data_IF_782268474041
#
_entry.id   IF_782268474041
#
_cell.length_a   1.000
_cell.length_b   1.000
_cell.length_c   1.000
_cell.angle_alpha   90.00
_cell.angle_beta   90.00
_cell.angle_gamma   90.00
#
_symmetry.space_group_name_H-M   'P 1'
#
loop_
_entity.id
_entity.type
_entity.pdbx_description
1 polymer ?
#
# COMPACT_ATOMS: atom_id res chain seq x y z
N UNK A 1 1.24 7.73 24.79
CA UNK A 1 1.14 7.77 24.15
C UNK A 1 1.80 8.29 23.57
N UNK A 2 1.65 8.07 23.14
CA UNK A 2 1.60 8.48 22.42
C UNK A 2 2.27 8.77 21.86
N UNK A 3 2.21 8.46 21.81
CA UNK A 3 3.05 9.24 20.67
C UNK A 3 3.50 8.89 20.30
N UNK A 4 3.41 9.19 19.87
CA UNK A 4 3.90 9.48 19.11
C UNK A 4 4.19 9.70 18.87
N UNK A 5 4.30 9.69 18.73
CA UNK A 5 4.64 9.85 17.45
C UNK A 5 5.14 10.02 16.73
N UNK A 6 5.07 9.47 16.46
CA UNK A 6 5.19 9.98 16.13
C UNK A 6 5.47 10.40 15.22
N UNK A 7 5.80 10.16 15.33
CA UNK A 7 6.04 10.98 14.70
C UNK A 7 5.40 10.66 14.28
N UNK A 8 5.31 12.29 13.18
CA UNK A 8 4.15 12.49 12.40
C UNK A 8 4.70 12.28 11.58
N UNK A 9 4.27 12.04 10.29
CA UNK A 9 4.84 11.90 8.58
C UNK A 9 5.62 10.67 9.20
N UNK A 10 5.78 9.71 10.25
CA UNK A 10 6.17 8.81 10.20
C UNK A 10 5.58 8.01 9.40
N UNK A 11 5.83 6.40 8.77
CA UNK A 11 5.13 5.51 7.85
C UNK A 11 4.79 4.66 8.72
N UNK A 12 3.82 3.84 9.09
CA UNK A 12 3.27 2.84 9.72
C UNK A 12 3.63 1.77 8.71
N UNK A 13 4.25 0.74 9.19
CA UNK A 13 4.43 -0.55 8.44
C UNK A 13 3.11 -1.70 8.81
N UNK A 14 2.72 -2.24 7.27
CA UNK A 14 1.61 -3.38 7.72
C UNK A 14 1.85 -4.00 6.23
N UNK A 15 2.04 -5.32 7.21
CA UNK A 15 2.14 -6.18 6.65
C UNK A 15 1.37 -7.44 6.15
N UNK A 16 0.78 -8.13 4.95
CA UNK A 16 -0.31 -8.49 4.66
C UNK A 16 0.24 -9.95 3.16
N UNK A 17 -0.56 -11.38 3.72
CA UNK A 17 0.19 -12.03 2.76
C UNK A 17 -1.63 -11.82 1.40
N UNK A 18 -0.89 -11.93 0.30
CA UNK A 18 -1.36 -11.59 -0.88
C UNK A 18 -1.74 -13.29 -1.30
N UNK A 19 -2.65 -13.67 -1.74
CA UNK A 19 -3.20 -14.70 -2.49
C UNK A 19 -2.43 -14.70 -3.94
N UNK A 20 -2.19 -15.79 -4.93
CA UNK A 20 -1.45 -15.84 -6.20
C UNK A 20 -1.81 -14.63 -7.25
N UNK A 21 -3.78 -14.89 -7.45
CA UNK A 21 -4.19 -14.05 -8.44
C UNK A 21 -3.91 -12.34 -8.19
N UNK A 22 -4.18 -12.04 -6.93
CA UNK A 22 -3.89 -10.57 -6.40
C UNK A 22 -2.44 -10.40 -6.22
N UNK A 23 -1.49 -10.93 -5.93
CA UNK A 23 -0.07 -10.82 -6.11
C UNK A 23 -0.08 -10.63 -8.22
N UNK A 24 -0.59 -11.34 -8.64
CA UNK A 24 -0.08 -11.29 -10.62
C UNK A 24 -0.90 -9.70 -10.46
N UNK A 25 -1.98 -10.07 -10.18
CA UNK A 25 -3.19 -8.56 -10.70
C UNK A 25 -2.04 -7.22 -9.85
N UNK A 26 -1.54 -7.27 -8.74
CA UNK A 26 -0.58 -6.47 -8.13
C UNK A 26 0.40 -6.37 -9.47
N UNK A 27 1.43 -7.48 -9.66
CA UNK A 27 2.41 -7.35 -10.43
C UNK A 27 2.39 -6.63 -11.96
N UNK A 28 1.07 -6.36 -12.34
CA UNK A 28 0.52 -5.97 -14.05
C UNK A 28 0.48 -4.72 -13.32
N UNK A 29 -0.69 -4.22 -12.53
CA UNK A 29 -0.59 -2.98 -12.07
C UNK A 29 0.16 -2.16 -11.85
N UNK A 30 1.64 -2.38 -11.22
CA UNK A 30 2.66 -1.56 -11.08
C UNK A 30 3.50 -1.86 -12.21
N UNK A 31 3.44 -2.72 -13.02
CA UNK A 31 4.38 -2.27 -14.48
C UNK A 31 3.73 -1.50 -15.49
N UNK A 32 2.02 -1.75 -15.48
CA UNK A 32 1.48 -0.60 -16.02
C UNK A 32 1.76 1.14 -15.87
N UNK A 33 2.44 1.26 -14.37
CA UNK A 33 1.80 2.56 -13.80
C UNK A 33 3.62 2.78 -13.68
N UNK A 34 4.20 1.81 -13.83
CA UNK A 34 5.92 2.43 -13.47
C UNK A 34 6.12 2.13 -12.24
N UNK A 35 5.49 2.14 -11.11
CA UNK A 35 5.22 2.26 -9.94
C UNK A 35 6.47 1.25 -9.40
N UNK A 36 6.65 1.19 -8.17
CA UNK A 36 7.09 0.14 -7.28
C UNK A 36 5.91 -0.89 -6.97
N UNK A 37 6.16 -2.05 -6.40
CA UNK A 37 4.83 -2.90 -5.97
C UNK A 37 4.38 -2.14 -4.62
N UNK A 38 5.32 -1.98 -4.07
CA UNK A 38 4.72 -1.20 -2.37
C UNK A 38 3.87 0.21 -2.68
N UNK A 39 4.56 0.81 -3.67
CA UNK A 39 4.01 2.29 -3.82
C UNK A 39 2.84 2.20 -4.24
N UNK A 40 2.08 1.01 -5.30
CA UNK A 40 0.97 0.73 -6.24
C UNK A 40 0.34 0.14 -5.24
N UNK A 41 0.47 -0.50 -4.07
CA UNK A 41 -0.59 -1.08 -3.48
C UNK A 41 -0.66 0.41 -2.36
N UNK A 42 -0.09 1.38 -1.38
CA UNK A 42 -0.05 2.23 -1.30
C UNK A 42 -1.42 3.23 -2.09
N UNK A 43 -0.93 3.80 -3.03
CA UNK A 43 -2.13 4.29 -3.35
C UNK A 43 -3.42 3.46 -3.89
N UNK A 44 -3.37 2.41 -4.42
CA UNK A 44 -4.58 1.68 -4.16
C UNK A 44 -5.43 1.75 -2.92
N UNK A 45 -4.87 1.49 -1.92
CA UNK A 45 -5.25 0.99 -0.70
C UNK A 45 -5.71 2.61 0.02
N UNK A 46 -5.12 3.56 0.01
CA UNK A 46 -5.64 5.42 -0.31
C UNK A 46 -7.06 5.60 -0.80
N UNK A 47 -6.80 5.34 -2.02
CA UNK A 47 -7.89 5.77 -2.72
C UNK A 47 -9.06 5.06 -2.31
N UNK A 48 -9.23 3.43 -2.00
CA UNK A 48 -10.30 2.87 -1.81
C UNK A 48 -10.58 2.99 0.04
N UNK A 49 -9.73 3.68 0.59
CA UNK A 49 -10.28 4.06 1.54
C UNK A 49 -11.00 5.48 1.40
N UNK A 50 -10.41 5.95 0.69
CA UNK A 50 -11.56 7.36 0.49
C UNK A 50 -12.62 7.09 0.31
N UNK A 51 -12.91 6.46 -0.79
CA UNK A 51 -14.11 5.80 -0.96
C UNK A 51 -15.04 5.23 -0.21
N UNK A 52 -14.55 4.00 0.83
CA UNK A 52 -15.06 3.30 1.95
C UNK A 52 -14.28 3.98 3.11
#
# INVERSE_FOLDING_TARGET
MRRRNAREGISRTVSVYLDEDTNNRLIRAKDRSGRSKTIEVQIRLRDHLKRY
#
